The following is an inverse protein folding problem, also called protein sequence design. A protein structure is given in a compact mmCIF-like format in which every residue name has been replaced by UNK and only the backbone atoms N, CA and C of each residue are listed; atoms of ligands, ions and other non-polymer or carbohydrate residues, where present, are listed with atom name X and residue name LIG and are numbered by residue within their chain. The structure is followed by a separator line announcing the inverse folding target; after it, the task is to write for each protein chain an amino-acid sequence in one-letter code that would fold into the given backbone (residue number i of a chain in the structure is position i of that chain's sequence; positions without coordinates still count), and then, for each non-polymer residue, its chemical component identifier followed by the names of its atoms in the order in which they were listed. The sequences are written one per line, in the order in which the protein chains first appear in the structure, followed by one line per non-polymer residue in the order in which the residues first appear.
data_IF_949585855495
#
_entry.id   IF_949585855495
#
_cell.length_a   1.000
_cell.length_b   1.000
_cell.length_c   1.000
_cell.angle_alpha   90.00
_cell.angle_beta   90.00
_cell.angle_gamma   90.00
#
_symmetry.space_group_name_H-M   'P 1'
#
loop_
_entity.id
_entity.type
_entity.pdbx_description
1 polymer ?
#
# COMPACT_ATOMS: atom_id res chain seq x y z
N UNK A 1 13.03 -79.01 45.07
CA UNK A 1 11.85 -78.15 44.22
C UNK A 1 13.03 -76.10 44.05
N UNK A 2 13.00 -76.14 42.98
CA UNK A 2 13.66 -74.78 41.98
C UNK A 2 12.90 -74.13 41.82
N UNK A 3 12.57 -72.43 42.74
CA UNK A 3 12.06 -71.55 42.42
C UNK A 3 12.45 -70.87 41.29
N UNK A 4 12.04 -70.61 40.45
CA UNK A 4 12.53 -69.66 39.07
C UNK A 4 11.55 -68.02 39.10
N UNK A 5 12.70 -67.49 39.59
CA UNK A 5 12.33 -65.95 39.62
C UNK A 5 12.58 -65.63 38.40
N UNK A 6 11.10 -64.99 38.23
CA UNK A 6 11.13 -64.45 36.82
C UNK A 6 11.09 -62.63 36.20
N UNK A 7 12.39 -62.19 36.04
CA UNK A 7 12.39 -60.86 36.08
C UNK A 7 11.78 -60.21 34.81
N UNK A 8 10.56 -59.44 35.30
CA UNK A 8 10.04 -58.66 34.48
C UNK A 8 11.02 -57.25 34.25
N UNK A 9 11.43 -56.76 33.02
CA UNK A 9 11.88 -55.90 32.78
C UNK A 9 11.03 -54.79 31.89
N UNK A 10 11.34 -53.81 32.32
CA UNK A 10 10.44 -52.84 32.47
C UNK A 10 10.53 -51.63 31.39
N UNK A 11 10.60 -51.80 29.90
CA UNK A 11 10.61 -50.56 28.61
C UNK A 11 10.38 -49.44 29.10
N UNK A 12 10.75 -48.42 29.66
CA UNK A 12 10.55 -47.18 29.65
C UNK A 12 11.04 -46.44 28.26
N UNK A 13 9.94 -46.55 27.50
CA UNK A 13 9.83 -45.76 25.77
C UNK A 13 9.38 -44.15 26.28
N UNK A 14 10.79 -43.41 26.04
CA UNK A 14 10.65 -42.37 26.10
C UNK A 14 9.89 -41.56 24.73
N UNK A 15 8.77 -40.96 24.85
CA UNK A 15 8.23 -40.64 24.03
C UNK A 15 9.11 -38.97 23.49
N UNK A 16 9.75 -38.96 22.84
CA UNK A 16 10.31 -37.51 22.45
C UNK A 16 9.07 -36.86 21.60
N UNK A 17 8.42 -35.92 22.29
CA UNK A 17 7.64 -34.84 21.80
C UNK A 17 8.11 -34.13 21.05
N UNK A 18 8.00 -34.12 19.71
CA UNK A 18 8.31 -33.17 18.66
C UNK A 18 7.12 -32.03 19.20
N UNK A 19 7.57 -31.03 19.52
CA UNK A 19 6.86 -29.57 18.92
C UNK A 19 7.04 -29.26 17.64
N UNK A 20 6.15 -29.30 17.02
CA UNK A 20 5.86 -28.74 15.81
C UNK A 20 4.91 -27.48 16.00
N UNK A 21 6.24 -26.15 16.07
CA UNK A 21 6.20 -24.93 15.82
C UNK A 21 5.17 -24.51 14.48
N UNK A 22 3.55 -24.90 14.85
CA UNK A 22 3.09 -23.93 13.84
C UNK A 22 3.18 -22.74 13.10
N UNK A 23 4.57 -22.61 12.28
CA UNK A 23 4.80 -21.10 12.09
C UNK A 23 3.59 -20.90 11.50
N UNK A 24 2.47 -20.06 11.93
CA UNK A 24 1.19 -19.41 11.23
C UNK A 24 1.52 -18.65 10.19
N UNK A 25 1.73 -18.44 8.90
CA UNK A 25 1.64 -18.20 8.06
C UNK A 25 0.55 -17.03 8.31
N UNK A 26 0.48 -15.79 8.54
CA UNK A 26 -0.42 -15.05 8.13
C UNK A 26 -0.57 -14.46 7.13
N UNK A 27 -1.47 -15.29 6.59
CA UNK A 27 -2.22 -15.27 5.18
C UNK A 27 -2.95 -14.16 5.49
N UNK A 28 -2.72 -12.74 4.44
CA UNK A 28 -3.22 -11.37 4.88
C UNK A 28 -4.71 -11.39 3.57
N UNK A 29 -5.11 -11.32 5.79
CA UNK A 29 -6.84 -11.75 4.83
C UNK A 29 -7.48 -10.59 3.66
N UNK A 30 -7.88 -11.57 2.45
CA UNK A 30 -8.46 -10.86 1.57
C UNK A 30 -9.60 -9.83 2.50
N UNK A 31 -9.35 -8.49 1.32
CA UNK A 31 -10.16 -7.12 1.83
C UNK A 31 -11.33 -7.52 1.72
N UNK A 32 -12.32 -7.44 2.64
CA UNK A 32 -13.52 -7.86 2.17
C UNK A 32 -14.41 -6.83 1.16
N UNK A 33 -15.11 -7.30 0.67
CA UNK A 33 -16.07 -6.37 -0.39
C UNK A 33 -16.70 -5.22 -0.07
N UNK A 34 -16.80 -4.87 1.54
CA UNK A 34 -17.29 -3.63 1.63
C UNK A 34 -15.66 -2.67 1.88
N UNK A 35 -14.32 -3.46 2.08
CA UNK A 35 -13.25 -2.35 2.02
C UNK A 35 -12.82 -2.21 0.95
N UNK A 36 -13.17 -3.26 -0.25
CA UNK A 36 -12.88 -2.93 -1.99
C UNK A 36 -13.65 -1.93 -2.28
N UNK A 37 -15.07 -1.83 -1.96
CA UNK A 37 -16.30 -1.06 -2.32
C UNK A 37 -15.74 0.51 -2.04
N UNK A 38 -15.41 0.66 -0.10
CA UNK A 38 -14.91 1.71 0.35
C UNK A 38 -13.74 2.72 -0.26
N UNK A 39 -12.89 1.74 -0.86
CA UNK A 39 -11.52 2.21 -1.79
C UNK A 39 -12.20 2.47 -2.91
N UNK A 40 -13.26 2.69 -3.52
CA UNK A 40 -13.95 2.72 -5.14
C UNK A 40 -14.90 4.06 -4.71
N UNK A 41 -15.52 4.30 -3.83
CA UNK A 41 -15.80 5.29 -3.74
C UNK A 41 -15.44 6.67 -4.07
N UNK A 42 -15.68 7.55 -4.89
CA UNK A 42 -15.60 8.80 -4.40
C UNK A 42 -15.90 9.90 -3.37
N UNK A 43 -15.45 10.64 -2.27
CA UNK A 43 -16.01 11.10 -1.25
C UNK A 43 -17.07 12.14 -1.70
N UNK A 44 -17.43 12.26 -0.73
CA UNK A 44 -19.45 13.29 -1.29
C UNK A 44 -19.01 14.68 -1.68
N UNK A 45 -19.13 15.38 -2.05
CA UNK A 45 -18.28 16.87 -2.46
C UNK A 45 -19.17 17.09 -4.01
N UNK A 46 -18.70 18.47 -3.98
CA UNK A 46 -19.71 19.26 -5.35
C UNK A 46 -18.87 19.00 -6.94
N UNK A 47 -17.56 18.38 -6.59
CA UNK A 47 -16.97 17.67 -7.65
C UNK A 47 -16.76 16.76 -8.19
N UNK A 48 -17.62 15.67 -7.14
CA UNK A 48 -17.62 14.07 -7.03
C UNK A 48 -18.35 13.97 -9.04
N UNK A 49 -19.15 14.36 -9.04
CA UNK A 49 -20.12 14.22 -9.89
C UNK A 49 -19.32 14.51 -11.45
N UNK A 50 -18.88 15.95 -11.03
CA UNK A 50 -17.79 15.98 -12.73
C UNK A 50 -16.55 14.96 -12.63
N UNK A 51 -15.75 14.30 -11.53
CA UNK A 51 -14.92 13.22 -11.95
C UNK A 51 -15.79 12.29 -12.20
N UNK A 52 -16.45 11.38 -12.17
CA UNK A 52 -18.00 10.40 -12.40
C UNK A 52 -18.14 10.99 -13.60
N UNK A 53 -18.24 11.87 -14.27
CA UNK A 53 -18.98 12.40 -15.84
C UNK A 53 -17.26 12.35 -16.67
N UNK A 54 -16.53 12.88 -16.22
CA UNK A 54 -15.22 13.56 -17.22
C UNK A 54 -14.15 12.32 -16.67
N UNK A 55 -13.96 12.12 -15.97
CA UNK A 55 -13.05 11.24 -15.54
C UNK A 55 -12.88 9.68 -15.58
N UNK A 56 -13.67 9.11 -15.46
CA UNK A 56 -13.81 7.47 -14.97
C UNK A 56 -14.38 6.68 -16.67
N UNK A 57 -14.59 7.86 -17.45
CA UNK A 57 -15.06 7.43 -18.53
C UNK A 57 -13.85 6.96 -19.16
N UNK A 58 -12.93 7.26 -19.07
CA UNK A 58 -11.56 6.55 -20.17
C UNK A 58 -10.77 5.75 -19.35
N UNK A 59 -11.02 5.89 -17.75
CA UNK A 59 -9.75 4.87 -17.22
C UNK A 59 -10.91 4.42 -15.87
N UNK A 60 -10.63 3.77 -14.85
CA UNK A 60 -10.90 3.14 -13.67
C UNK A 60 -10.22 3.99 -12.61
N UNK A 61 -11.46 4.75 -11.59
CA UNK A 61 -11.27 5.12 -10.60
C UNK A 61 -10.02 5.55 -9.57
N UNK A 62 -9.18 4.26 -9.82
CA UNK A 62 -8.47 4.01 -9.14
C UNK A 62 -7.31 4.67 -9.19
N UNK A 63 -7.05 5.35 -10.55
CA UNK A 63 -6.09 6.00 -11.01
C UNK A 63 -5.94 7.77 -9.86
N UNK A 64 -7.15 7.86 -9.54
CA UNK A 64 -7.93 9.07 -8.91
C UNK A 64 -7.26 8.48 -7.78
N UNK A 65 -8.49 8.28 -6.80
CA UNK A 65 -8.11 7.54 -5.45
C UNK A 65 -7.19 7.43 -4.78
N UNK A 66 -5.86 7.07 -5.51
CA UNK A 66 -4.53 6.63 -5.20
C UNK A 66 -3.55 7.62 -4.87
N UNK A 67 -3.66 8.85 -5.58
CA UNK A 67 -2.96 10.09 -5.85
C UNK A 67 -2.77 10.97 -4.58
N UNK A 68 -2.29 11.23 -4.46
CA UNK A 68 -2.05 12.60 -3.31
C UNK A 68 -1.42 14.12 -4.19
N UNK A 69 -1.85 14.99 -4.60
CA UNK A 69 -1.91 16.14 -4.64
C UNK A 69 -1.66 17.34 -4.67
N UNK A 70 -1.38 18.05 -4.70
CA UNK A 70 -1.79 19.73 -4.45
C UNK A 70 -2.69 20.10 -5.29
N UNK A 71 -3.26 21.18 -5.08
CA UNK A 71 -4.13 21.89 -6.14
C UNK A 71 -3.70 22.17 -7.31
N UNK A 72 -2.45 22.66 -7.20
CA UNK A 72 -1.20 22.74 -8.72
C UNK A 72 -1.04 21.62 -9.05
N UNK A 73 -0.88 20.44 -8.21
CA UNK A 73 -0.56 19.14 -9.02
C UNK A 73 -1.84 19.02 -9.77
N UNK A 74 -3.34 18.92 -8.98
CA UNK A 74 -4.25 18.50 -9.54
C UNK A 74 -4.35 19.55 -10.55
N UNK A 75 -4.15 20.50 -11.08
CA UNK A 75 -4.37 21.38 -12.02
C UNK A 75 -3.20 20.51 -13.40
N UNK A 76 -2.26 20.64 -13.20
CA UNK A 76 -1.28 19.84 -14.23
C UNK A 76 -1.97 18.14 -15.05
N UNK A 77 -2.51 17.70 -13.82
CA UNK A 77 -3.06 16.53 -14.03
C UNK A 77 -4.18 16.72 -15.19
N UNK A 78 -5.39 17.77 -14.63
CA UNK A 78 -6.46 18.05 -15.40
C UNK A 78 -6.26 18.31 -16.88
N UNK A 79 -5.15 19.44 -16.59
CA UNK A 79 -4.39 20.18 -17.83
C UNK A 79 -4.05 18.84 -19.31
N UNK A 80 -3.54 18.31 -18.64
CA UNK A 80 -2.92 16.65 -19.10
C UNK A 80 -4.41 15.74 -19.63
N UNK A 81 -4.95 15.69 -18.56
CA UNK A 81 -6.07 14.96 -19.55
C UNK A 81 -7.02 15.74 -20.22
N UNK A 82 -7.02 16.58 -19.87
CA UNK A 82 -7.54 17.75 -21.31
C UNK A 82 -7.31 17.67 -23.08
N UNK A 83 -5.73 17.87 -22.70
CA UNK A 83 -4.65 17.39 -23.69
C UNK A 83 -5.22 16.43 -24.31
N UNK A 84 -5.51 15.36 -23.49
CA UNK A 84 -6.13 13.81 -24.34
C UNK A 84 -7.47 13.55 -24.37
N UNK A 85 -8.05 14.90 -24.44
CA UNK A 85 -9.61 15.12 -24.50
C UNK A 85 -10.90 15.08 -23.95
N UNK A 86 -10.40 15.15 -22.39
CA UNK A 86 -10.87 15.34 -21.20
C UNK A 86 -12.02 16.50 -21.34
N UNK A 87 -13.14 16.68 -21.29
CA UNK A 87 -13.84 18.14 -21.85
C UNK A 87 -14.45 18.44 -20.44
N UNK A 88 -13.79 19.72 -19.66
CA UNK A 88 -14.15 20.23 -18.60
C UNK A 88 -14.93 21.61 -19.33
N UNK A 89 -16.15 21.39 -18.42
CA UNK A 89 -16.82 22.81 -18.61
C UNK A 89 -15.93 24.34 -18.02
N UNK A 90 -16.57 25.17 -18.99
CA UNK A 90 -16.35 26.62 -18.20
C UNK A 90 -16.45 26.54 -16.79
N UNK A 91 -15.85 26.77 -16.23
CA UNK A 91 -16.16 27.24 -14.39
C UNK A 91 -16.43 25.65 -13.78
N UNK A 92 -16.24 24.30 -14.54
CA UNK A 92 -16.60 23.36 -13.74
C UNK A 92 -15.24 23.34 -12.71
N UNK A 93 -13.67 23.54 -13.28
CA UNK A 93 -12.29 23.49 -13.60
C UNK A 93 -12.12 24.10 -11.77
N UNK A 94 -12.35 25.31 -11.32
CA UNK A 94 -12.20 24.91 -9.99
C UNK A 94 -12.63 24.71 -9.05
N UNK A 95 -14.10 23.97 -8.83
CA UNK A 95 -14.42 23.66 -8.44
C UNK A 95 -14.50 21.59 -8.49
N UNK A 96 -14.19 21.49 -9.53
CA UNK A 96 -13.05 20.35 -9.21
C UNK A 96 -12.28 20.33 -8.64
N UNK A 97 -11.12 21.34 -9.00
CA UNK A 97 -9.92 21.56 -8.34
C UNK A 97 -10.01 21.21 -6.78
N UNK A 98 -10.81 22.42 -6.77
CA UNK A 98 -11.05 22.36 -4.81
C UNK A 98 -11.62 21.19 -4.09
N UNK A 99 -12.19 20.46 -5.16
CA UNK A 99 -12.73 18.65 -4.74
C UNK A 99 -11.58 17.47 -4.10
N UNK A 100 -10.64 17.60 -5.88
CA UNK A 100 -9.67 16.67 -5.52
C UNK A 100 -9.06 17.14 -4.68
N UNK A 101 -8.25 18.50 -4.47
CA UNK A 101 -7.18 18.66 -3.68
C UNK A 101 -8.03 18.66 -2.28
N UNK A 102 -9.32 18.76 -1.98
CA UNK A 102 -9.90 18.81 -0.44
C UNK A 102 -10.06 17.06 -0.13
N UNK A 103 -10.73 15.94 -1.36
CA UNK A 103 -10.48 14.77 -1.12
C UNK A 103 -8.89 14.02 -1.24
N UNK A 104 -8.01 14.43 -2.10
CA UNK A 104 -6.86 13.86 -2.45
C UNK A 104 -5.97 14.40 -2.31
N UNK A 105 -5.83 15.83 -1.25
CA UNK A 105 -4.28 16.72 -1.43
C UNK A 105 -3.28 15.85 -0.74
N UNK A 106 -2.80 16.34 -0.81
CA UNK A 106 -1.19 16.27 0.07
C UNK A 106 -1.37 16.36 1.67
N UNK A 107 -1.18 14.89 2.68
CA UNK A 107 -1.13 14.90 3.40
C UNK A 107 0.05 15.77 4.42
N UNK A 108 -0.03 16.41 5.63
CA UNK A 108 1.37 16.66 5.94
C UNK A 108 2.08 15.29 5.91
N UNK A 109 3.59 15.42 5.70
CA UNK A 109 4.54 14.47 5.69
C UNK A 109 4.62 13.48 7.03
N UNK A 110 4.57 11.82 6.42
CA UNK A 110 4.60 11.15 7.74
C UNK A 110 5.68 11.18 8.49
N UNK A 111 6.37 11.94 8.54
CA UNK A 111 7.55 12.28 9.56
C UNK A 111 7.01 12.75 11.06
N UNK A 112 5.64 12.32 11.32
CA UNK A 112 5.13 13.19 12.74
C UNK A 112 5.40 12.57 13.58
N UNK A 113 6.82 11.86 13.98
CA UNK A 113 6.73 11.09 15.30
C UNK A 113 8.39 10.79 15.49
N UNK A 114 8.90 11.85 14.78
CA UNK A 114 10.54 12.29 15.11
C UNK A 114 11.82 11.15 15.32
N UNK A 115 11.59 9.93 15.05
CA UNK A 115 12.21 8.53 15.19
C UNK A 115 12.36 8.27 13.25
N UNK A 116 13.30 8.66 12.21
CA UNK A 116 13.72 8.27 11.71
C UNK A 116 13.67 6.39 11.53
N UNK A 117 12.67 6.26 11.05
CA UNK A 117 12.25 4.36 10.72
C UNK A 117 13.23 3.96 10.09
N UNK A 118 13.71 2.59 10.33
CA UNK A 118 14.65 2.14 9.34
C UNK A 118 13.87 2.10 7.89
N UNK A 119 13.17 2.11 7.66
CA UNK A 119 12.11 2.10 6.41
C UNK A 119 12.62 3.78 5.29
N UNK A 120 12.78 5.02 6.26
CA UNK A 120 12.37 5.77 6.41
C UNK A 120 13.69 6.34 5.71
N UNK A 121 14.90 5.77 6.30
CA UNK A 121 16.53 5.90 5.93
C UNK A 121 16.69 4.58 4.83
N UNK A 122 15.78 3.85 4.47
CA UNK A 122 15.70 2.80 3.34
C UNK A 122 15.44 3.19 2.31
N UNK A 123 14.62 4.38 2.04
CA UNK A 123 13.98 5.29 1.21
C UNK A 123 14.67 6.22 0.64
N UNK A 124 15.17 6.76 1.37
CA UNK A 124 16.42 7.68 1.11
C UNK A 124 17.74 7.20 0.55
N UNK A 125 18.20 6.11 1.08
CA UNK A 125 19.20 5.18 0.68
C UNK A 125 19.29 4.76 -0.67
N UNK A 126 17.84 4.37 -0.70
CA UNK A 126 16.91 3.12 -2.18
C UNK A 126 16.66 3.43 -3.10
N UNK A 127 15.72 4.56 -3.04
CA UNK A 127 14.80 5.61 -3.67
C UNK A 127 15.38 6.87 -4.26
N UNK A 128 15.91 7.58 -3.48
CA UNK A 128 16.61 8.83 -3.65
C UNK A 128 17.56 8.90 -4.42
N UNK A 129 17.59 7.90 -5.39
CA UNK A 129 19.13 7.26 -6.18
C UNK A 129 18.67 8.26 -7.91
N UNK A 130 17.48 7.74 -7.66
CA UNK A 130 16.77 7.97 -9.15
C UNK A 130 15.63 8.66 -9.56
N UNK A 131 15.20 8.63 -8.81
CA UNK A 131 13.54 10.17 -8.33
C UNK A 131 13.42 10.58 -6.92
N UNK A 132 12.59 11.84 -6.93
CA UNK A 132 12.06 12.16 -6.18
C UNK A 132 11.47 11.63 -5.18
N UNK A 133 11.70 11.65 -3.54
CA UNK A 133 10.50 10.65 -2.69
C UNK A 133 9.22 11.14 -2.52
N UNK A 134 8.63 12.43 -3.07
CA UNK A 134 7.73 13.04 -3.73
C UNK A 134 6.76 12.03 -4.49
N UNK A 135 7.11 11.16 -4.99
CA UNK A 135 6.65 10.27 -6.39
C UNK A 135 5.90 9.29 -5.28
N UNK A 136 6.64 8.76 -4.07
CA UNK A 136 6.20 7.77 -3.58
C UNK A 136 4.98 8.73 -2.43
N UNK A 137 5.56 9.42 -1.76
CA UNK A 137 4.65 10.01 -1.24
C UNK A 137 3.41 10.46 -1.05
N UNK A 138 3.30 10.87 -2.65
CA UNK A 138 1.66 10.90 -3.27
C UNK A 138 1.00 9.70 -3.25
N UNK A 139 1.79 8.46 -3.09
CA UNK A 139 0.42 7.71 -3.68
C UNK A 139 0.02 7.06 -2.31
N UNK A 140 -0.91 6.26 -2.77
CA UNK A 140 -1.82 5.79 -1.74
C UNK A 140 -2.18 4.38 -1.91
N UNK A 141 -1.09 3.61 -1.99
CA UNK A 141 -1.41 2.34 -2.55
C UNK A 141 -1.87 1.23 -1.11
N UNK A 142 -2.17 -0.17 -1.54
CA UNK A 142 -2.29 -1.32 -0.48
C UNK A 142 -1.40 -1.60 -0.38
N UNK A 143 -1.21 -2.84 0.40
CA UNK A 143 0.27 -3.77 0.44
C UNK A 143 0.58 -4.55 -0.66
N UNK A 144 -0.46 -4.87 -1.12
CA UNK A 144 -0.35 -5.62 -2.84
C UNK A 144 -0.18 -4.65 -3.49
N UNK A 145 -0.54 -3.51 -3.73
CA UNK A 145 0.13 -2.50 -5.10
C UNK A 145 1.50 -2.25 -4.53
N UNK A 146 1.70 -1.75 -2.89
CA UNK A 146 3.07 -0.90 -3.36
C UNK A 146 4.38 -2.50 -3.48
N UNK A 147 3.77 -3.61 -3.35
CA UNK A 147 4.60 -4.83 -3.17
C UNK A 147 4.87 -4.93 -4.79
N UNK A 148 4.05 -5.02 -6.02
CA UNK A 148 4.18 -4.73 -7.34
C UNK A 148 5.02 -3.66 -7.68
N UNK A 149 4.51 -2.43 -7.04
CA UNK A 149 5.65 -1.27 -7.18
C UNK A 149 7.35 -1.17 -6.96
N UNK A 150 7.03 -2.28 -6.14
CA UNK A 150 9.00 -2.21 -5.37
C UNK A 150 9.28 -3.07 -6.74
N UNK A 151 8.74 -4.36 -6.70
CA UNK A 151 8.88 -5.40 -7.82
C UNK A 151 9.63 -4.63 -9.42
N UNK A 152 8.40 -3.66 -9.57
CA UNK A 152 8.77 -3.30 -10.75
C UNK A 152 10.43 -2.07 -10.27
N UNK A 153 10.09 -1.48 -9.57
CA UNK A 153 11.07 -1.04 -9.05
C UNK A 153 12.66 -1.89 -9.39
N UNK A 154 12.74 -3.04 -8.58
CA UNK A 154 13.62 -3.76 -8.69
C UNK A 154 14.13 -4.66 -9.81
N UNK A 155 12.95 -4.41 -11.08
CA UNK A 155 13.57 -5.02 -11.94
C UNK A 155 13.82 -3.96 -12.91
N UNK A 156 13.87 -2.17 -12.61
CA UNK A 156 14.44 -1.39 -13.40
C UNK A 156 16.00 -1.25 -12.51
N UNK A 157 16.04 -2.13 -11.38
CA UNK A 157 17.47 -2.03 -11.00
C UNK A 157 17.75 -1.84 -9.76
N UNK A 158 16.74 -0.90 -8.89
CA UNK A 158 16.91 -0.56 -7.52
C UNK A 158 16.84 -2.14 -6.94
N UNK A 159 18.23 -1.81 -5.74
CA UNK A 159 18.79 -3.44 -4.77
C UNK A 159 18.19 -3.32 -3.70
N UNK A 160 17.26 -3.96 -3.75
CA UNK A 160 16.26 -4.45 -2.49
C UNK A 160 16.15 -5.70 -2.14
N UNK A 161 16.90 -5.95 -1.00
CA UNK A 161 16.74 -7.75 -0.44
C UNK A 161 15.31 -7.96 -0.14
N UNK A 162 14.50 -9.16 -0.04
CA UNK A 162 13.71 -9.44 -0.03
C UNK A 162 12.72 -8.67 1.52
N UNK A 163 13.51 -8.87 2.61
CA UNK A 163 13.38 -8.19 4.03
C UNK A 163 13.29 -6.91 4.04
N UNK A 164 14.19 -6.23 3.29
CA UNK A 164 13.82 -4.68 2.75
C UNK A 164 12.70 -4.54 1.98
N UNK A 165 12.49 -5.32 1.03
CA UNK A 165 11.35 -5.08 0.17
C UNK A 165 9.69 -4.99 1.19
N UNK A 166 9.92 -6.38 2.01
CA UNK A 166 8.79 -6.12 3.21
C UNK A 166 8.59 -4.89 4.46
N UNK A 167 9.70 -4.56 4.82
CA UNK A 167 10.07 -3.63 5.52
C UNK A 167 8.76 -2.38 4.64
N UNK A 168 9.56 -2.03 3.58
CA UNK A 168 9.32 -1.45 2.60
C UNK A 168 7.58 -1.32 2.65
N UNK A 169 6.90 -2.39 1.77
CA UNK A 169 5.80 -2.91 1.95
C UNK A 169 4.52 -2.16 3.17
N UNK A 170 5.13 -3.21 4.30
CA UNK A 170 4.53 -2.83 5.72
C UNK A 170 4.42 -1.24 5.83
N UNK A 171 5.72 -0.57 5.62
CA UNK A 171 5.65 0.97 5.94
C UNK A 171 4.74 2.03 5.16
N UNK A 172 4.42 1.54 3.86
CA UNK A 172 4.33 2.28 2.94
C UNK A 172 2.23 2.52 2.89
N UNK A 173 2.46 1.20 3.11
CA UNK A 173 0.96 0.63 3.49
C UNK A 173 0.01 1.06 4.21
N UNK A 174 0.57 1.66 5.53
CA UNK A 174 0.07 2.17 6.69
C UNK A 174 -0.66 3.25 6.11
N UNK A 175 -1.77 3.32 7.02
CA UNK A 175 -3.09 4.60 6.79
C UNK A 175 -2.09 5.76 6.90
N UNK A 176 -1.95 6.66 6.91
CA UNK A 176 -1.70 8.16 7.10
C UNK A 176 -2.59 7.98 8.27
N UNK A 177 -2.56 8.31 9.56
CA UNK A 177 -3.29 8.49 10.85
C UNK A 177 -2.82 10.23 11.36
#
# INVERSE_FOLDING_TARGET
MSRRKTAVAIVATVLWGVSIVAGGERIATPLTAAELQTSRELPAGQGADTVRARCISCHGIQLIVQQRLTREGWLREVEKMTSWGAVIAPGEQDALLDYLAASFGVEPTRTADGTTSKAAALLQARCQTCHDLRLIEQQRLNAEGWARELDKMIGWGAALTDSEKEMLVEHLARPVR
#
